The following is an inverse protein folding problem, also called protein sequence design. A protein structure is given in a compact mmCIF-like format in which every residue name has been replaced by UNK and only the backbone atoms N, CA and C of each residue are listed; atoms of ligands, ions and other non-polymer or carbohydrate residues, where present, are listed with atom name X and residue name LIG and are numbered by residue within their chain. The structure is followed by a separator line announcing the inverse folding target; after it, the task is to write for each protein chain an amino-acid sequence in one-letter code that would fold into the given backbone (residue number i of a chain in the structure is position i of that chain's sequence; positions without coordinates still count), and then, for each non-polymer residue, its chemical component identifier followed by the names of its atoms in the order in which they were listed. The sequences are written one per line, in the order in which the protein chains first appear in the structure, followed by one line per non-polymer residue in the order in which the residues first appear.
data_IF_746215767115
#
_entry.id   IF_746215767115
#
_cell.length_a   1.000
_cell.length_b   1.000
_cell.length_c   1.000
_cell.angle_alpha   90.00
_cell.angle_beta   90.00
_cell.angle_gamma   90.00
#
_symmetry.space_group_name_H-M   'P 1'
#
loop_
_entity.id
_entity.type
_entity.pdbx_description
1 polymer ?
#
# COMPACT_ATOMS: atom_id res chain seq x y z
N UNK A 1 -27.93 32.14 -22.31
CA UNK A 1 -28.29 30.88 -21.87
C UNK A 1 -28.46 30.05 -22.19
N UNK A 2 -27.28 28.58 -22.78
CA UNK A 2 -27.64 27.66 -22.68
C UNK A 2 -26.52 26.54 -22.47
N UNK A 3 -26.13 26.15 -21.55
CA UNK A 3 -25.25 24.82 -20.95
C UNK A 3 -25.79 23.40 -21.19
N UNK A 4 -25.07 22.81 -22.01
CA UNK A 4 -25.24 21.46 -22.20
C UNK A 4 -23.94 20.77 -23.37
N UNK A 5 -23.01 20.22 -23.44
CA UNK A 5 -23.11 18.82 -22.90
C UNK A 5 -21.51 18.16 -22.57
N UNK A 6 -21.52 18.31 -21.21
CA UNK A 6 -20.46 17.52 -20.66
C UNK A 6 -20.47 16.23 -20.96
N UNK A 7 -20.17 15.19 -21.98
CA UNK A 7 -20.03 13.58 -21.40
C UNK A 7 -19.38 13.06 -22.73
N UNK A 8 -18.49 12.20 -21.62
CA UNK A 8 -18.15 10.45 -21.29
C UNK A 8 -16.84 10.64 -22.62
N UNK A 9 -15.21 10.33 -22.35
CA UNK A 9 -14.60 9.33 -22.86
C UNK A 9 -13.80 8.82 -22.32
N UNK A 10 -14.41 7.77 -21.58
CA UNK A 10 -13.48 6.51 -20.94
C UNK A 10 -13.42 5.33 -21.88
N UNK A 11 -12.21 5.05 -21.93
CA UNK A 11 -11.61 4.16 -23.01
C UNK A 11 -11.19 4.31 -23.83
N UNK A 12 -9.54 5.02 -24.05
CA UNK A 12 -8.68 4.30 -25.27
C UNK A 12 -7.33 4.31 -24.50
N UNK A 13 -6.70 2.81 -24.90
CA UNK A 13 -5.47 2.14 -24.45
C UNK A 13 -4.37 3.04 -25.33
N UNK A 14 -3.47 2.49 -25.07
CA UNK A 14 -1.94 3.53 -25.51
C UNK A 14 -1.78 3.86 -26.78
N UNK A 15 -1.41 4.54 -27.49
CA UNK A 15 -1.17 4.64 -28.08
C UNK A 15 -1.79 5.56 -29.60
N UNK A 16 -2.30 6.62 -30.05
CA UNK A 16 -2.78 7.14 -30.82
C UNK A 16 -3.14 8.14 -31.12
N UNK A 17 -2.59 9.18 -32.45
CA UNK A 17 -2.50 10.83 -32.54
C UNK A 17 -3.74 11.24 -32.10
N UNK A 18 -4.34 12.00 -30.77
CA UNK A 18 -5.75 12.20 -30.66
C UNK A 18 -5.87 13.51 -30.99
N UNK A 19 -6.50 13.61 -32.98
CA UNK A 19 -7.09 14.58 -33.76
C UNK A 19 -8.23 14.42 -33.56
N UNK A 20 -9.02 15.37 -32.74
CA UNK A 20 -10.59 15.72 -33.14
C UNK A 20 -10.36 16.38 -34.07
N UNK A 21 -11.54 15.82 -35.09
CA UNK A 21 -12.09 16.33 -36.60
C UNK A 21 -13.09 17.13 -36.15
N UNK A 22 -13.86 18.37 -36.10
CA UNK A 22 -15.10 19.34 -35.81
C UNK A 22 -14.70 20.17 -37.08
N UNK A 23 -15.95 19.95 -37.90
CA UNK A 23 -16.34 20.70 -39.34
C UNK A 23 -15.65 22.29 -38.95
N UNK A 24 -14.65 22.50 -39.28
CA UNK A 24 -14.20 24.34 -39.59
C UNK A 24 -12.85 24.24 -39.54
N UNK A 25 -12.20 24.72 -40.55
CA UNK A 25 -10.73 25.65 -40.85
C UNK A 25 -9.94 25.44 -40.69
N UNK A 26 -9.05 25.05 -39.81
CA UNK A 26 -7.59 24.40 -38.97
C UNK A 26 -7.25 23.48 -38.80
N UNK A 27 -5.94 22.92 -38.06
CA UNK A 27 -5.26 21.63 -37.70
C UNK A 27 -4.07 22.05 -36.54
N UNK A 28 -4.41 21.84 -35.56
CA UNK A 28 -3.40 22.12 -34.17
C UNK A 28 -2.78 20.70 -34.33
N UNK A 29 -1.42 20.54 -33.51
CA UNK A 29 -0.68 19.50 -33.95
C UNK A 29 0.67 19.66 -32.94
N UNK A 30 0.68 18.98 -31.63
CA UNK A 30 1.78 18.87 -31.19
C UNK A 30 2.77 18.00 -31.23
N UNK A 31 4.12 18.27 -31.95
CA UNK A 31 5.25 17.58 -32.22
C UNK A 31 6.31 17.21 -31.30
N UNK A 32 6.54 15.50 -31.27
CA UNK A 32 7.23 15.14 -30.09
C UNK A 32 8.19 14.56 -30.77
N UNK A 33 9.46 14.84 -31.07
CA UNK A 33 10.51 14.50 -31.43
C UNK A 33 11.33 13.19 -30.91
N UNK A 34 11.18 12.87 -29.86
CA UNK A 34 11.56 12.12 -28.98
C UNK A 34 11.07 11.06 -28.20
N UNK A 35 11.33 10.07 -27.71
CA UNK A 35 10.54 8.99 -26.85
C UNK A 35 10.27 9.58 -25.56
N UNK A 36 10.34 10.31 -25.49
CA UNK A 36 9.98 11.61 -23.57
C UNK A 36 8.64 11.96 -24.06
N UNK A 37 7.60 12.08 -25.30
CA UNK A 37 6.10 12.09 -25.07
C UNK A 37 5.92 13.81 -24.90
N UNK A 38 7.09 14.70 -24.74
CA UNK A 38 7.04 15.81 -24.07
C UNK A 38 7.18 16.82 -25.40
N UNK A 39 5.93 17.92 -26.20
CA UNK A 39 5.83 18.33 -27.07
C UNK A 39 7.33 19.50 -27.22
N UNK A 40 8.48 19.33 -28.07
CA UNK A 40 9.37 20.34 -27.80
C UNK A 40 8.62 21.60 -29.39
N UNK A 41 7.35 21.17 -29.80
CA UNK A 41 6.63 22.46 -30.86
C UNK A 41 5.46 22.42 -30.99
N UNK A 42 4.25 23.20 -31.87
CA UNK A 42 3.16 22.75 -31.71
C UNK A 42 3.05 24.00 -32.73
N UNK A 43 2.06 23.31 -33.69
CA UNK A 43 1.87 23.42 -35.44
C UNK A 43 0.47 23.81 -35.12
N UNK A 44 0.03 24.94 -35.83
CA UNK A 44 -1.26 25.01 -36.38
C UNK A 44 -1.03 25.14 -38.13
N UNK A 45 -2.31 24.24 -38.63
CA UNK A 45 -2.05 24.03 -40.16
C UNK A 45 -3.29 24.97 -40.31
N UNK A 46 -4.02 25.97 -41.05
CA UNK A 46 -4.55 26.75 -41.70
C UNK A 46 -5.50 26.30 -42.73
N UNK A 47 -6.90 26.07 -43.30
CA UNK A 47 -7.02 25.53 -44.39
C UNK A 47 -7.37 26.67 -45.59
N UNK A 48 -7.50 28.20 -45.06
CA UNK A 48 -8.08 29.20 -45.88
C UNK A 48 -6.59 29.92 -45.86
N UNK A 49 -6.27 30.38 -47.59
CA UNK A 49 -5.39 31.30 -47.80
C UNK A 49 -5.45 32.76 -47.67
N UNK A 50 -5.47 33.15 -46.44
CA UNK A 50 -5.58 34.33 -45.68
C UNK A 50 -4.66 35.32 -45.50
N UNK A 51 -3.34 34.04 -45.23
CA UNK A 51 -2.25 35.14 -45.50
C UNK A 51 -0.54 34.68 -46.70
N UNK A 52 -1.21 34.81 -47.69
CA UNK A 52 -0.13 34.71 -49.01
C UNK A 52 1.53 35.50 -48.69
N UNK A 53 1.31 36.65 -47.32
CA UNK A 53 2.48 37.60 -47.18
C UNK A 53 2.83 36.98 -45.69
N UNK A 54 3.62 37.61 -45.99
CA UNK A 54 4.87 37.48 -44.50
C UNK A 54 3.88 37.66 -43.62
N UNK A 55 3.41 37.26 -42.33
CA UNK A 55 2.82 37.77 -41.88
C UNK A 55 3.87 38.55 -40.33
N UNK A 56 2.97 39.53 -39.64
CA UNK A 56 3.93 40.01 -38.45
C UNK A 56 3.84 39.29 -36.86
N UNK A 57 4.54 39.53 -36.19
CA UNK A 57 4.65 38.85 -34.91
C UNK A 57 3.17 38.87 -34.23
N UNK A 58 3.05 39.56 -34.50
CA UNK A 58 1.13 39.97 -33.88
C UNK A 58 0.05 39.06 -34.58
N UNK A 59 0.34 39.02 -36.01
CA UNK A 59 -0.65 38.54 -36.67
C UNK A 59 -0.54 36.80 -35.90
N UNK A 60 0.67 36.57 -35.95
CA UNK A 60 0.86 34.88 -35.29
C UNK A 60 0.81 34.81 -34.18
N UNK A 61 0.47 35.65 -33.14
CA UNK A 61 0.39 35.64 -31.93
C UNK A 61 -1.09 35.87 -31.51
N UNK A 62 -1.59 36.46 -32.23
CA UNK A 62 -3.53 36.25 -32.56
C UNK A 62 -3.82 34.87 -33.20
N UNK A 63 -3.01 34.09 -33.98
CA UNK A 63 -3.50 33.11 -34.77
C UNK A 63 -3.37 31.56 -34.34
N UNK A 64 -2.22 31.72 -32.71
CA UNK A 64 -1.94 30.85 -31.90
C UNK A 64 -1.43 31.11 -30.54
N UNK A 65 -2.14 30.95 -29.64
CA UNK A 65 -1.97 31.01 -28.34
C UNK A 65 -1.84 29.61 -27.24
N UNK A 66 -1.14 29.80 -26.42
CA UNK A 66 -0.43 28.41 -25.54
C UNK A 66 -0.85 28.67 -24.07
N UNK A 67 -1.74 27.87 -23.51
CA UNK A 67 -1.68 28.20 -21.86
C UNK A 67 -1.40 27.08 -21.33
N UNK A 68 -1.00 27.60 -19.63
CA UNK A 68 -0.75 26.31 -18.63
C UNK A 68 -2.32 26.09 -18.06
N UNK A 69 -2.87 24.59 -17.75
CA UNK A 69 -4.05 24.56 -17.34
C UNK A 69 -3.64 23.87 -16.06
N UNK A 70 -4.60 24.77 -14.97
CA UNK A 70 -4.49 24.39 -13.56
C UNK A 70 -6.05 24.36 -12.95
N UNK A 71 -6.11 23.28 -12.20
CA UNK A 71 -7.40 22.53 -11.75
C UNK A 71 -7.75 23.51 -11.20
N UNK A 72 -9.52 23.46 -11.82
CA UNK A 72 -10.62 24.41 -11.46
C UNK A 72 -10.43 25.85 -11.76
N UNK A 73 -9.46 26.53 -12.72
CA UNK A 73 -9.10 27.67 -12.92
C UNK A 73 -9.65 27.51 -14.75
N UNK A 74 -10.15 28.95 -15.12
CA UNK A 74 -10.52 28.76 -16.45
C UNK A 74 -8.89 28.98 -17.42
N UNK A 75 -8.54 28.29 -18.08
CA UNK A 75 -6.78 27.88 -19.10
C UNK A 75 -6.78 29.53 -19.56
N UNK A 76 -8.34 29.86 -20.01
CA UNK A 76 -7.94 31.46 -20.79
C UNK A 76 -7.58 32.61 -20.23
N UNK A 77 -8.13 32.53 -18.71
CA UNK A 77 -7.37 33.48 -17.59
C UNK A 77 -6.16 33.74 -17.28
N UNK A 78 -4.93 32.75 -17.81
CA UNK A 78 -4.16 32.27 -17.57
C UNK A 78 -3.47 33.70 -18.18
N UNK A 79 -2.03 33.91 -18.27
CA UNK A 79 -1.31 34.35 -19.48
C UNK A 79 -0.91 33.64 -20.34
N UNK A 80 -0.56 34.01 -21.68
CA UNK A 80 -0.15 32.56 -22.64
C UNK A 80 0.90 32.50 -21.98
N UNK A 81 1.90 31.39 -22.31
CA UNK A 81 2.82 30.73 -22.36
C UNK A 81 3.61 31.47 -23.17
N UNK A 82 4.80 32.14 -22.83
CA UNK A 82 5.79 32.97 -23.52
C UNK A 82 6.54 32.17 -24.37
N UNK A 83 6.70 32.25 -25.79
CA UNK A 83 7.75 31.36 -26.95
C UNK A 83 7.91 32.27 -28.06
N UNK A 84 8.06 31.57 -29.11
CA UNK A 84 8.23 32.17 -30.76
C UNK A 84 7.69 31.93 -30.95
N UNK A 85 7.25 32.53 -32.03
CA UNK A 85 6.43 32.40 -33.52
C UNK A 85 7.26 32.03 -34.67
N UNK A 86 7.12 31.08 -35.73
CA UNK A 86 7.63 30.70 -36.71
C UNK A 86 6.14 30.62 -37.95
N UNK A 87 6.80 31.23 -39.09
CA UNK A 87 5.88 31.22 -40.69
C UNK A 87 6.62 30.03 -41.27
N UNK A 88 6.27 28.69 -41.58
CA UNK A 88 6.80 28.24 -42.39
C UNK A 88 5.58 27.87 -43.91
N UNK A 89 5.60 28.72 -44.71
CA UNK A 89 4.64 28.73 -45.87
C UNK A 89 3.41 28.61 -45.13
N UNK A 90 2.36 28.25 -44.77
CA UNK A 90 0.65 28.30 -44.36
C UNK A 90 1.08 27.98 -42.66
N UNK A 91 2.07 27.17 -42.21
CA UNK A 91 2.05 26.29 -41.31
C UNK A 91 2.15 27.65 -40.07
N UNK A 92 1.82 27.77 -39.24
CA UNK A 92 2.41 28.69 -37.62
C UNK A 92 3.03 27.55 -36.69
N UNK A 93 4.37 28.18 -36.44
CA UNK A 93 5.06 27.02 -35.74
C UNK A 93 5.09 28.01 -34.43
N UNK A 94 4.63 27.46 -32.92
CA UNK A 94 4.82 27.96 -31.95
C UNK A 94 6.33 27.08 -30.81
N UNK A 95 7.51 27.84 -30.37
CA UNK A 95 8.15 27.18 -29.48
C UNK A 95 8.17 27.93 -28.28
N UNK A 96 7.85 27.58 -27.35
CA UNK A 96 7.89 28.17 -26.25
C UNK A 96 9.28 28.43 -25.74
N UNK A 97 9.25 29.28 -25.13
CA UNK A 97 10.62 29.74 -24.64
C UNK A 97 11.17 29.22 -23.32
N UNK A 98 10.90 28.23 -22.91
CA UNK A 98 11.04 27.00 -22.20
C UNK A 98 10.44 25.84 -22.02
N UNK A 99 11.27 24.86 -22.42
CA UNK A 99 11.13 23.51 -22.68
C UNK A 99 9.42 23.30 -22.23
N UNK A 100 8.30 22.48 -22.94
CA UNK A 100 7.06 22.00 -22.03
C UNK A 100 7.09 21.12 -21.52
N UNK A 101 7.00 20.98 -20.16
CA UNK A 101 6.59 20.08 -19.01
C UNK A 101 5.99 18.78 -18.97
N UNK A 102 6.94 17.79 -18.65
CA UNK A 102 6.10 16.73 -18.60
C UNK A 102 5.13 16.55 -17.15
N UNK A 103 5.00 17.80 -16.33
CA UNK A 103 4.11 17.70 -15.60
C UNK A 103 2.99 18.76 -15.80
N UNK A 104 3.45 19.47 -16.84
CA UNK A 104 2.09 20.61 -16.86
C UNK A 104 1.53 20.51 -18.02
N UNK A 105 -0.24 20.65 -18.07
CA UNK A 105 -0.91 20.25 -19.08
C UNK A 105 -0.37 21.72 -19.71
N UNK A 106 -1.52 21.66 -21.10
CA UNK A 106 -1.33 22.93 -22.25
C UNK A 106 -2.66 22.62 -23.12
N UNK A 107 -2.95 23.89 -23.21
CA UNK A 107 -4.09 24.24 -24.30
C UNK A 107 -3.38 24.91 -25.05
N UNK A 108 -3.74 24.55 -26.54
CA UNK A 108 -3.15 25.00 -27.72
C UNK A 108 -4.74 25.61 -27.89
N UNK A 109 -4.81 27.16 -28.42
CA UNK A 109 -5.98 27.80 -28.83
C UNK A 109 -5.70 28.35 -30.03
N UNK A 110 -6.39 27.95 -31.67
CA UNK A 110 -6.26 28.76 -32.61
C UNK A 110 -7.30 29.80 -33.03
N UNK A 111 -7.09 31.20 -33.55
CA UNK A 111 -7.72 31.94 -34.08
C UNK A 111 -9.42 31.63 -34.35
N UNK A 112 -9.85 30.75 -35.00
CA UNK A 112 -11.05 29.91 -35.67
C UNK A 112 -11.72 29.12 -34.57
N UNK A 113 -11.53 29.31 -33.26
CA UNK A 113 -11.55 28.38 -31.97
C UNK A 113 -11.15 27.09 -31.90
N UNK A 114 -10.39 26.87 -32.81
CA UNK A 114 -9.88 25.23 -32.85
C UNK A 114 -9.08 25.16 -31.43
N UNK A 115 -9.19 23.69 -30.76
CA UNK A 115 -8.58 23.79 -29.54
C UNK A 115 -7.64 22.44 -29.12
N UNK A 116 -6.89 22.47 -28.77
CA UNK A 116 -5.71 21.12 -28.75
C UNK A 116 -5.12 21.10 -27.41
N UNK A 117 -5.61 19.92 -26.33
CA UNK A 117 -5.00 19.66 -25.17
C UNK A 117 -3.72 19.08 -25.23
N UNK A 118 -2.76 19.00 -24.53
CA UNK A 118 -2.01 18.12 -24.36
C UNK A 118 -1.64 17.92 -22.92
N UNK A 119 -1.84 16.56 -22.34
CA UNK A 119 -1.83 15.78 -21.08
C UNK A 119 -0.51 15.80 -21.01
N UNK A 120 0.05 16.04 -19.77
CA UNK A 120 1.12 15.59 -19.22
C UNK A 120 1.28 14.22 -18.58
N UNK A 121 2.48 13.83 -18.36
CA UNK A 121 3.01 11.98 -18.36
C UNK A 121 2.59 12.10 -16.76
N UNK A 122 1.80 13.12 -16.29
CA UNK A 122 1.86 13.21 -14.84
C UNK A 122 1.46 11.65 -14.01
N UNK A 123 0.68 10.56 -15.06
CA UNK A 123 -0.35 9.89 -14.46
C UNK A 123 0.53 8.14 -15.12
N UNK A 124 0.78 7.93 -15.50
CA UNK A 124 1.66 6.82 -16.02
C UNK A 124 2.67 5.78 -15.92
N UNK A 125 3.65 6.41 -15.03
CA UNK A 125 4.35 5.50 -14.94
C UNK A 125 5.33 5.65 -13.20
N UNK A 126 4.48 6.53 -12.64
CA UNK A 126 5.09 6.07 -10.94
C UNK A 126 4.47 4.94 -10.29
N UNK A 127 4.87 4.00 -10.05
CA UNK A 127 4.56 2.42 -9.15
C UNK A 127 3.76 2.95 -8.09
N UNK A 128 2.23 2.77 -8.84
CA UNK A 128 0.93 2.78 -7.50
C UNK A 128 1.14 2.38 -6.83
N UNK A 129 0.89 2.81 -5.47
CA UNK A 129 0.57 2.23 -4.08
C UNK A 129 -0.46 0.98 -4.48
N UNK A 130 0.00 -0.10 -3.54
CA UNK A 130 -1.28 -0.90 -3.23
C UNK A 130 -0.91 -2.00 -1.87
N UNK A 131 -1.93 -2.57 -1.66
CA UNK A 131 -1.72 -3.80 -0.59
C UNK A 131 -0.94 -4.71 -0.86
N UNK A 132 0.17 -4.77 -0.33
CA UNK A 132 0.84 -6.28 -0.77
C UNK A 132 0.60 -7.70 0.11
N UNK A 133 -0.10 -7.31 0.91
CA UNK A 133 -0.72 -8.22 2.01
C UNK A 133 -1.55 -7.76 3.35
N UNK A 134 -2.07 -8.84 4.00
CA UNK A 134 -2.77 -8.54 4.79
C UNK A 134 -2.36 -9.95 6.09
N UNK A 135 -1.83 -9.28 6.77
CA UNK A 135 -1.75 -10.47 8.35
C UNK A 135 -2.64 -10.54 9.48
N UNK A 136 -3.27 -11.74 9.63
CA UNK A 136 -2.64 -13.00 9.63
C UNK A 136 -3.54 -12.95 8.39
N UNK A 137 -2.62 -14.08 7.52
CA UNK A 137 -2.95 -14.39 6.57
C UNK A 137 -4.13 -15.62 6.30
N UNK A 138 -3.99 -16.56 7.39
CA UNK A 138 -4.88 -17.55 7.91
C UNK A 138 -6.67 -16.79 7.35
N UNK A 139 -7.33 -18.66 6.77
CA UNK A 139 -8.69 -17.88 6.45
C UNK A 139 -9.19 -18.69 7.41
N UNK A 140 -9.11 -18.44 8.47
CA UNK A 140 -10.29 -18.78 9.89
C UNK A 140 -9.28 -17.90 10.79
N UNK A 141 -9.97 -16.96 11.25
CA UNK A 141 -9.21 -16.19 12.67
C UNK A 141 -9.91 -16.84 13.98
N UNK A 142 -8.98 -16.24 14.84
CA UNK A 142 -10.46 -16.29 16.62
C UNK A 142 -11.41 -15.27 16.61
N UNK A 143 -12.24 -15.45 16.98
CA UNK A 143 -13.11 -13.91 17.70
C UNK A 143 -12.56 -13.27 18.49
N UNK A 144 -11.91 -13.34 18.92
CA UNK A 144 -11.10 -12.80 19.69
C UNK A 144 -9.66 -12.06 19.14
N UNK A 145 -9.70 -11.80 17.60
CA UNK A 145 -8.31 -11.97 17.07
C UNK A 145 -8.10 -10.14 17.76
N UNK A 146 -6.67 -10.12 18.16
CA UNK A 146 -5.96 -8.77 18.41
C UNK A 146 -5.94 -7.51 17.50
N UNK A 147 -5.45 -8.18 16.18
CA UNK A 147 -4.88 -6.87 15.56
C UNK A 147 -4.41 -7.55 14.10
N UNK A 148 -4.72 -7.10 12.86
CA UNK A 148 -4.17 -7.14 11.57
C UNK A 148 -2.66 -6.33 11.59
N UNK A 149 -1.80 -6.74 10.75
CA UNK A 149 -1.15 -5.76 9.78
C UNK A 149 -1.27 -5.73 8.42
N UNK A 150 -1.13 -4.47 8.29
CA UNK A 150 -1.48 -4.20 7.10
C UNK A 150 -0.14 -3.83 5.98
N UNK A 151 0.28 -4.15 5.44
CA UNK A 151 1.73 -4.28 4.28
C UNK A 151 1.13 -3.63 3.08
N UNK A 152 1.93 -2.61 2.48
CA UNK A 152 2.16 -1.72 1.51
C UNK A 152 3.24 -1.42 0.67
N UNK A 153 3.18 -1.80 -0.23
CA UNK A 153 4.28 -1.41 -1.71
C UNK A 153 5.26 -0.41 -1.68
N UNK A 154 4.63 0.26 -0.76
CA UNK A 154 5.30 2.13 -0.85
C UNK A 154 4.49 2.64 0.38
N UNK A 155 5.10 3.90 0.75
CA UNK A 155 5.35 4.75 2.13
C UNK A 155 3.50 5.35 1.72
N UNK A 156 2.77 5.39 2.97
CA UNK A 156 1.78 5.53 2.88
C UNK A 156 0.97 7.13 3.71
N UNK A 157 0.22 7.55 3.27
CA UNK A 157 -0.55 8.83 3.88
C UNK A 157 -0.74 8.64 5.13
N UNK A 158 -0.89 9.46 6.04
CA UNK A 158 -1.35 9.22 7.87
C UNK A 158 -2.38 10.42 8.00
N UNK A 159 -2.92 10.11 9.14
CA UNK A 159 -3.85 11.16 9.88
C UNK A 159 -5.51 10.95 9.92
N UNK A 160 -5.64 9.87 8.65
CA UNK A 160 -7.13 9.47 8.73
C UNK A 160 -7.49 8.04 8.61
N UNK A 161 -6.90 7.50 9.06
CA UNK A 161 -6.75 5.62 8.33
C UNK A 161 -7.36 4.72 8.60
N UNK A 162 -8.84 5.22 9.29
CA UNK A 162 -10.02 4.17 9.86
C UNK A 162 -10.50 4.88 8.90
N UNK A 163 -10.83 5.89 7.83
CA UNK A 163 -11.58 6.51 6.76
C UNK A 163 -11.58 5.09 5.92
N UNK A 164 -10.35 4.80 5.49
CA UNK A 164 -9.79 4.05 4.06
C UNK A 164 -10.16 2.12 4.60
N UNK A 165 -10.56 1.81 5.88
CA UNK A 165 -10.83 0.75 6.62
C UNK A 165 -11.76 0.62 6.92
N UNK A 166 -12.52 -0.48 6.17
CA UNK A 166 -14.01 -1.58 6.39
C UNK A 166 -14.29 -2.66 6.94
N UNK A 167 -14.59 -3.32 7.92
CA UNK A 167 -14.96 -4.35 8.46
C UNK A 167 -16.56 -4.74 8.04
N UNK A 168 -16.46 -5.33 6.65
CA UNK A 168 -18.29 -6.21 6.28
C UNK A 168 -18.32 -7.48 7.10
N UNK A 169 -19.63 -7.83 7.76
CA UNK A 169 -20.26 -9.44 7.64
C UNK A 169 -20.92 -9.52 7.01
N UNK A 170 -20.37 -10.63 5.63
CA UNK A 170 -20.73 -11.14 4.75
C UNK A 170 -22.44 -11.56 4.39
N UNK A 171 -22.88 -12.37 5.07
CA UNK A 171 -24.31 -12.73 5.32
C UNK A 171 -25.14 -11.65 5.38
N UNK A 172 -24.71 -10.34 5.80
CA UNK A 172 -26.05 -9.25 5.96
C UNK A 172 -25.96 -8.39 5.46
N UNK A 173 -24.46 -8.26 4.91
CA UNK A 173 -23.57 -7.18 3.90
C UNK A 173 -23.98 -6.44 4.93
N UNK A 174 -23.31 -6.54 6.07
CA UNK A 174 -23.54 -5.24 7.31
C UNK A 174 -22.03 -4.91 7.01
N UNK A 175 -22.42 -3.60 7.54
CA UNK A 175 -20.85 -2.75 7.99
C UNK A 175 -20.64 -2.91 9.51
N UNK A 176 -19.89 -3.58 10.19
CA UNK A 176 -19.50 -3.58 11.69
C UNK A 176 -19.20 -2.10 11.70
N UNK A 177 -19.87 -1.64 13.17
CA UNK A 177 -19.95 -0.39 13.65
C UNK A 177 -18.64 -0.46 14.82
N UNK A 178 -17.75 0.60 14.33
CA UNK A 178 -16.33 0.43 15.92
C UNK A 178 -15.94 -0.67 15.71
N UNK A 179 -15.43 -1.55 14.52
CA UNK A 179 -14.21 -2.64 14.83
C UNK A 179 -13.12 -2.35 15.06
N UNK A 180 -13.00 -1.05 15.46
CA UNK A 180 -10.92 -0.77 15.44
C UNK A 180 -10.81 0.09 16.57
N UNK A 181 -9.79 -0.09 17.42
CA UNK A 181 -9.17 0.93 18.12
C UNK A 181 -8.66 1.94 17.67
N UNK A 182 -9.60 3.01 17.38
CA UNK A 182 -9.36 4.25 17.09
C UNK A 182 -8.08 5.35 18.19
N UNK A 183 -6.74 5.27 17.18
CA UNK A 183 -5.68 5.83 18.19
C UNK A 183 -5.60 7.42 17.11
N UNK A 184 -5.51 8.60 18.13
CA UNK A 184 -4.82 9.85 17.53
C UNK A 184 -3.45 9.43 16.92
N UNK A 185 -2.66 8.78 17.74
CA UNK A 185 -0.93 8.52 16.97
C UNK A 185 -1.19 6.74 16.70
N UNK A 186 -1.27 7.22 14.92
CA UNK A 186 -1.25 5.93 14.44
C UNK A 186 0.05 5.12 14.43
N UNK A 187 -0.26 3.87 14.31
CA UNK A 187 0.59 2.84 14.81
C UNK A 187 1.76 2.28 13.71
N UNK A 188 2.49 2.74 12.94
CA UNK A 188 2.61 2.86 11.41
C UNK A 188 4.22 2.33 12.06
N UNK A 189 4.61 1.65 11.10
CA UNK A 189 6.16 1.21 10.96
C UNK A 189 6.87 2.43 10.44
N UNK A 190 8.31 2.93 10.70
CA UNK A 190 9.14 3.69 10.71
C UNK A 190 9.16 4.69 9.35
N UNK A 191 9.10 3.35 8.27
CA UNK A 191 8.54 3.91 6.91
C UNK A 191 7.57 3.91 6.17
N UNK A 192 6.23 4.06 7.28
CA UNK A 192 4.94 4.13 6.86
C UNK A 192 4.55 2.83 5.68
N UNK A 193 5.34 1.81 5.26
CA UNK A 193 5.04 0.68 4.31
C UNK A 193 4.00 -0.51 5.54
N UNK A 194 3.83 -0.11 6.77
CA UNK A 194 2.88 -1.04 7.46
C UNK A 194 2.49 -0.36 8.46
N UNK A 195 0.93 -0.49 8.63
CA UNK A 195 -0.08 -0.29 9.45
C UNK A 195 -0.32 -1.35 10.54
N UNK A 196 -0.15 -1.45 12.02
CA UNK A 196 -0.79 -2.18 12.77
C UNK A 196 -2.29 -1.57 13.39
N UNK A 197 -3.23 -2.41 12.76
CA UNK A 197 -4.51 -2.15 12.85
C UNK A 197 -5.05 -2.86 13.72
N UNK A 198 -5.39 -2.69 15.49
CA UNK A 198 -5.88 -2.90 16.59
C UNK A 198 -7.61 -3.28 16.37
N UNK A 199 -8.03 -4.56 16.52
CA UNK A 199 -9.57 -4.98 16.65
C UNK A 199 -9.53 -3.90 18.31
N UNK A 200 -11.06 -3.29 17.98
CA UNK A 200 -11.15 -2.76 19.85
C UNK A 200 -11.00 -3.17 20.77
N UNK A 201 -10.42 -3.84 21.85
CA UNK A 201 -9.64 -4.13 23.26
C UNK A 201 -11.07 -4.30 23.91
N UNK A 202 -11.61 -3.65 23.89
CA UNK A 202 -12.98 -3.33 25.26
C UNK A 202 -13.82 -4.42 24.33
N UNK A 203 -14.05 -4.68 23.27
CA UNK A 203 -15.38 -5.53 22.20
C UNK A 203 -14.38 -6.71 21.99
N UNK A 204 -13.22 -7.20 22.90
CA UNK A 204 -12.46 -8.75 23.15
C UNK A 204 -12.67 -9.32 24.37
N UNK A 205 -12.10 -7.88 25.35
CA UNK A 205 -11.97 -8.62 27.16
C UNK A 205 -13.22 -8.78 27.82
N UNK A 206 -13.57 -9.57 28.17
CA UNK A 206 -15.03 -10.01 28.99
C UNK A 206 -14.91 -9.38 30.76
N UNK A 207 -15.75 -8.58 30.60
CA UNK A 207 -15.85 -7.89 31.93
C UNK A 207 -15.86 -6.64 31.81
N UNK A 208 -15.55 -5.89 30.05
CA UNK A 208 -15.37 -4.62 30.12
C UNK A 208 -16.41 -3.90 29.17
N UNK A 209 -17.56 -2.89 29.79
CA UNK A 209 -19.12 -2.35 29.14
C UNK A 209 -18.73 -2.34 27.14
N UNK A 210 -18.27 -2.10 26.89
CA UNK A 210 -18.41 -2.31 25.38
C UNK A 210 -18.56 -3.56 24.83
N UNK A 211 -18.11 -4.55 25.36
CA UNK A 211 -18.44 -6.29 25.22
C UNK A 211 -19.72 -6.29 25.30
N UNK A 212 -20.18 -5.91 26.19
CA UNK A 212 -21.63 -6.35 26.78
C UNK A 212 -22.61 -5.67 26.26
N UNK A 213 -22.41 -4.28 25.93
CA UNK A 213 -23.07 -3.13 25.45
C UNK A 213 -23.40 -3.07 23.43
N UNK A 214 -22.19 -3.82 23.02
CA UNK A 214 -22.61 -3.31 21.99
C UNK A 214 -22.19 -5.06 21.28
N UNK A 215 -21.20 -5.69 22.11
CA UNK A 215 -20.94 -7.35 21.40
C UNK A 215 -19.71 -7.30 20.33
N UNK A 216 -19.08 -8.61 20.40
CA UNK A 216 -17.84 -8.70 19.72
C UNK A 216 -18.00 -7.67 17.86
N UNK A 217 -16.29 -7.34 18.43
CA UNK A 217 -16.73 -7.11 16.13
C UNK A 217 -16.28 -8.17 15.31
N UNK A 218 -16.03 -9.24 16.19
CA UNK A 218 -15.85 -10.44 15.39
C UNK A 218 -16.72 -11.48 15.68
N UNK A 219 -17.93 -12.33 15.36
CA UNK A 219 -18.59 -13.63 15.81
C UNK A 219 -18.31 -14.63 15.02
N UNK A 220 -18.11 -15.63 16.24
CA UNK A 220 -17.52 -17.32 16.24
C UNK A 220 -19.21 -17.88 14.88
N UNK A 221 -18.21 -18.68 13.84
CA UNK A 221 -19.55 -18.71 12.77
C UNK A 221 -19.77 -18.02 11.89
N UNK A 222 -19.27 -17.00 11.45
CA UNK A 222 -19.81 -15.81 10.68
C UNK A 222 -18.40 -15.43 9.85
N UNK A 223 -18.86 -15.12 8.59
CA UNK A 223 -17.67 -14.67 7.29
C UNK A 223 -17.77 -12.98 6.89
N UNK A 224 -16.34 -13.04 7.02
CA UNK A 224 -16.53 -11.00 7.37
C UNK A 224 -14.94 -11.32 5.65
N UNK A 225 -15.16 -9.73 5.55
CA UNK A 225 -14.00 -8.93 4.88
C UNK A 225 -13.58 -7.66 4.86
N UNK A 226 -12.45 -7.46 5.23
CA UNK A 226 -11.62 -6.28 5.70
C UNK A 226 -11.10 -5.76 4.52
N UNK A 227 -11.89 -4.55 4.34
CA UNK A 227 -11.32 -3.64 2.62
C UNK A 227 -10.83 -2.72 2.97
N UNK A 228 -9.97 -2.38 2.09
CA UNK A 228 -8.67 -1.39 2.21
C UNK A 228 -9.28 -0.83 0.60
N UNK A 229 -9.63 0.37 1.22
CA UNK A 229 -10.31 1.66 0.32
C UNK A 229 -8.94 2.09 -0.92
N UNK A 230 -9.56 1.87 -2.55
CA UNK A 230 -8.35 2.65 -3.16
C UNK A 230 -8.10 3.63 -2.96
N UNK A 231 -8.85 4.68 -2.55
CA UNK A 231 -8.74 6.06 -2.17
C UNK A 231 -8.01 6.44 -1.29
N UNK A 232 -7.39 5.33 -0.60
CA UNK A 232 -6.20 5.88 0.21
C UNK A 232 -4.61 6.21 -0.47
N UNK A 233 -4.34 7.60 -0.15
CA UNK A 233 -3.28 8.09 -0.96
C UNK A 233 -2.24 7.12 -0.39
N UNK A 234 -0.93 7.30 -1.30
CA UNK A 234 0.66 7.69 -0.82
C UNK A 234 1.18 8.87 -0.10
N UNK A 235 2.46 8.19 0.41
CA UNK A 235 3.10 9.77 0.86
C UNK A 235 2.89 10.73 -0.75
N UNK A 236 3.29 10.59 -1.71
CA UNK A 236 3.43 11.56 -2.41
C UNK A 236 2.18 12.22 -2.61
N UNK A 237 0.56 11.87 -2.09
CA UNK A 237 -0.53 12.14 -2.68
C UNK A 237 -1.52 11.19 -3.95
N UNK A 238 -0.76 9.85 -4.22
CA UNK A 238 -1.24 9.46 -5.45
C UNK A 238 -1.77 8.16 -4.74
N UNK A 239 -3.41 8.32 -5.16
CA UNK A 239 -4.33 7.03 -4.66
C UNK A 239 -3.66 5.54 -5.42
N UNK A 240 -4.12 4.75 -4.63
CA UNK A 240 -3.84 3.18 -4.76
C UNK A 240 -4.64 2.86 -5.90
N UNK A 241 -3.93 1.58 -6.66
CA UNK A 241 -4.99 1.39 -7.41
C UNK A 241 -5.68 0.57 -8.09
N UNK A 242 -5.94 -0.07 -6.88
CA UNK A 242 -6.92 -1.25 -6.50
C UNK A 242 -7.20 -1.41 -5.21
N UNK A 243 -9.04 -1.58 -4.63
CA UNK A 243 -9.38 -1.74 -3.18
C UNK A 243 -9.12 -3.03 -2.65
N UNK A 244 -8.18 -3.60 -1.87
CA UNK A 244 -7.79 -4.56 -1.50
C UNK A 244 -9.03 -5.37 -0.50
N UNK A 245 -9.03 -6.40 -0.77
CA UNK A 245 -10.01 -7.22 0.16
C UNK A 245 -9.69 -8.53 0.88
N UNK A 246 -9.83 -8.60 2.59
CA UNK A 246 -9.26 -9.96 2.79
C UNK A 246 -10.27 -10.88 3.10
N UNK A 247 -10.90 -11.86 2.69
CA UNK A 247 -11.91 -12.62 3.15
C UNK A 247 -11.56 -13.38 4.42
N UNK A 248 -12.62 -13.53 5.41
CA UNK A 248 -12.17 -14.90 6.26
C UNK A 248 -13.25 -14.81 6.78
N UNK A 249 -13.19 -16.26 7.62
CA UNK A 249 -13.81 -17.07 9.08
C UNK A 249 -13.81 -16.53 10.13
N UNK A 250 -14.76 -16.40 10.99
CA UNK A 250 -14.50 -16.50 12.37
C UNK A 250 -14.49 -18.07 12.99
N UNK A 251 -13.36 -18.41 13.51
CA UNK A 251 -13.19 -19.38 14.31
C UNK A 251 -13.73 -19.14 16.03
N UNK A 252 -13.34 -19.99 17.31
CA UNK A 252 -14.18 -20.06 17.93
C UNK A 252 -12.62 -18.84 18.80
N UNK A 253 -13.21 -18.27 20.30
CA UNK A 253 -12.32 -17.58 20.91
C UNK A 253 -11.11 -18.23 21.03
N UNK A 254 -9.51 -17.75 21.20
CA UNK A 254 -8.57 -18.39 22.04
C UNK A 254 -8.26 -17.80 22.83
N UNK A 255 -7.91 -18.23 24.54
CA UNK A 255 -7.91 -17.99 25.23
C UNK A 255 -7.17 -18.05 26.27
N UNK A 256 -6.12 -19.11 25.22
CA UNK A 256 -5.46 -20.07 26.37
C UNK A 256 -4.00 -19.52 25.98
N UNK A 257 -2.88 -19.45 26.79
CA UNK A 257 -1.13 -18.70 27.01
C UNK A 257 -1.15 -19.82 25.72
N UNK A 258 -0.01 -19.15 25.01
CA UNK A 258 1.57 -20.42 24.25
C UNK A 258 1.73 -21.11 25.44
N UNK A 259 1.99 -22.48 25.03
CA UNK A 259 2.95 -23.34 25.53
C UNK A 259 3.51 -23.97 24.30
N UNK A 260 4.86 -23.53 25.31
CA UNK A 260 5.98 -24.24 24.10
C UNK A 260 6.07 -25.49 24.22
N UNK A 261 5.16 -26.44 25.28
CA UNK A 261 5.31 -27.87 25.13
C UNK A 261 4.85 -28.59 23.95
N UNK A 262 3.92 -27.36 23.36
CA UNK A 262 3.16 -27.87 22.15
C UNK A 262 4.08 -27.61 20.77
N UNK A 263 5.21 -26.88 20.83
CA UNK A 263 5.61 -26.81 19.76
C UNK A 263 6.66 -28.00 19.27
N UNK A 264 6.95 -28.36 18.63
CA UNK A 264 7.65 -29.51 17.76
C UNK A 264 8.58 -28.63 17.35
N UNK A 265 9.85 -29.31 17.25
CA UNK A 265 11.19 -28.75 16.89
C UNK A 265 11.86 -30.02 15.71
N UNK A 266 12.39 -29.95 14.76
CA UNK A 266 12.81 -30.75 14.01
C UNK A 266 14.42 -30.08 14.08
N UNK A 267 14.90 -31.27 14.73
CA UNK A 267 16.48 -31.10 14.87
C UNK A 267 17.27 -30.96 13.37
N UNK A 268 17.96 -30.22 13.29
CA UNK A 268 18.68 -30.36 11.92
C UNK A 268 20.01 -31.27 12.41
N UNK A 269 20.72 -31.59 10.92
CA UNK A 269 22.15 -32.52 10.79
C UNK A 269 23.10 -31.95 11.42
N UNK A 270 23.39 -32.91 11.89
CA UNK A 270 24.97 -32.27 12.82
C UNK A 270 26.13 -31.79 11.80
N UNK A 271 27.05 -31.03 11.68
CA UNK A 271 27.63 -30.46 10.41
C UNK A 271 27.52 -30.60 9.21
N UNK A 272 26.46 -29.81 8.92
CA UNK A 272 25.20 -29.10 8.25
C UNK A 272 24.74 -27.81 8.19
N UNK A 273 24.82 -27.15 7.23
CA UNK A 273 23.61 -25.69 7.28
C UNK A 273 22.43 -26.38 7.09
N UNK A 274 21.93 -27.61 7.73
CA UNK A 274 20.45 -27.66 7.32
C UNK A 274 19.54 -27.11 8.45
N UNK A 275 18.64 -26.83 7.67
CA UNK A 275 17.40 -25.44 8.93
C UNK A 275 17.02 -26.44 10.12
N UNK A 276 16.85 -25.76 11.14
CA UNK A 276 16.10 -26.10 12.42
C UNK A 276 15.19 -25.54 11.65
N UNK A 277 13.66 -26.64 12.02
CA UNK A 277 12.92 -25.91 12.08
C UNK A 277 11.82 -26.41 13.42
N UNK A 278 10.92 -25.17 13.79
CA UNK A 278 10.23 -25.28 15.00
C UNK A 278 8.49 -25.13 14.02
N UNK A 279 7.74 -26.27 14.90
CA UNK A 279 5.86 -26.13 14.46
C UNK A 279 5.52 -25.75 15.53
N UNK A 280 5.13 -24.65 15.65
CA UNK A 280 4.03 -23.78 16.60
C UNK A 280 2.66 -24.31 17.22
N UNK A 281 2.06 -25.26 16.03
CA UNK A 281 1.13 -25.65 16.65
C UNK A 281 0.01 -24.90 16.58
N UNK A 282 -0.03 -23.55 16.22
CA UNK A 282 -1.58 -22.86 16.07
C UNK A 282 -0.31 -21.33 14.89
N UNK A 283 -1.33 -20.10 14.80
CA UNK A 283 -0.62 -19.05 14.30
C UNK A 283 -0.30 -18.62 15.14
N UNK A 284 0.89 -17.35 15.13
CA UNK A 284 1.41 -16.57 15.99
C UNK A 284 1.58 -14.95 15.29
N UNK A 285 1.80 -13.93 16.26
CA UNK A 285 2.16 -12.60 15.63
C UNK A 285 3.14 -12.60 14.62
N UNK A 286 3.06 -12.46 13.59
CA UNK A 286 4.58 -12.32 12.71
C UNK A 286 5.80 -11.32 13.06
N UNK A 287 5.44 -10.21 13.37
CA UNK A 287 6.05 -8.94 13.55
C UNK A 287 6.91 -9.55 15.56
N UNK A 288 6.00 -10.08 16.34
CA UNK A 288 6.83 -10.87 17.17
C UNK A 288 7.40 -11.96 17.26
N UNK A 289 6.99 -12.97 16.47
CA UNK A 289 8.14 -13.49 15.84
C UNK A 289 9.47 -13.74 15.15
N UNK A 290 9.48 -13.04 14.69
CA UNK A 290 10.59 -12.15 14.09
C UNK A 290 11.65 -11.46 14.99
N UNK A 291 11.12 -11.57 16.37
CA UNK A 291 11.75 -10.21 17.17
C UNK A 291 12.32 -11.55 18.55
N UNK A 292 11.30 -12.10 18.88
CA UNK A 292 11.01 -13.12 20.06
C UNK A 292 11.66 -14.37 19.73
N UNK A 293 11.88 -14.89 18.72
CA UNK A 293 12.99 -16.37 18.80
C UNK A 293 13.90 -16.07 18.01
N UNK A 294 15.11 -16.37 18.67
CA UNK A 294 16.25 -16.87 18.33
C UNK A 294 16.72 -17.97 18.87
N UNK A 295 18.13 -18.75 17.62
CA UNK A 295 18.98 -19.56 18.45
C UNK A 295 20.10 -19.26 18.82
N UNK A 296 20.45 -19.69 19.57
CA UNK A 296 21.79 -19.86 20.68
C UNK A 296 22.68 -21.21 20.48
N UNK A 297 24.12 -20.88 21.27
CA UNK A 297 24.69 -21.88 21.29
C UNK A 297 25.03 -21.59 22.66
N UNK A 298 25.47 -22.03 24.17
CA UNK A 298 25.57 -21.16 25.36
C UNK A 298 24.64 -19.65 24.84
N UNK A 299 25.39 -18.93 25.59
CA UNK A 299 24.80 -17.38 25.49
C UNK A 299 25.07 -16.68 24.33
N UNK A 300 25.55 -17.14 23.19
CA UNK A 300 25.56 -16.37 21.71
C UNK A 300 24.92 -16.70 21.09
N UNK A 301 24.33 -15.83 20.32
CA UNK A 301 23.04 -16.16 19.25
C UNK A 301 23.83 -16.44 18.26
N UNK A 302 22.69 -17.15 17.45
CA UNK A 302 23.62 -17.59 16.08
C UNK A 302 23.45 -16.75 14.74
N UNK A 303 24.15 -16.49 14.10
CA UNK A 303 23.90 -16.14 12.58
C UNK A 303 22.98 -16.59 12.12
N UNK A 304 22.51 -16.42 11.13
CA UNK A 304 21.89 -17.14 10.19
C UNK A 304 20.46 -16.56 9.34
N UNK A 305 20.11 -17.21 8.77
CA UNK A 305 18.80 -16.68 7.60
C UNK A 305 17.38 -17.55 8.41
N UNK A 306 16.42 -16.02 8.86
CA UNK A 306 14.90 -16.21 9.36
C UNK A 306 14.23 -16.51 8.41
N UNK A 307 13.20 -17.27 7.84
CA UNK A 307 11.85 -17.73 7.30
C UNK A 307 10.80 -18.07 8.43
N UNK A 308 9.76 -17.40 7.83
CA UNK A 308 8.40 -17.62 8.64
C UNK A 308 7.47 -17.70 7.43
N UNK A 309 6.65 -18.99 7.52
CA UNK A 309 5.25 -19.33 6.96
C UNK A 309 4.24 -17.98 6.60
N UNK A 310 3.86 -17.91 5.89
CA UNK A 310 2.67 -16.68 5.52
C UNK A 310 1.35 -16.62 6.89
N UNK A 311 1.31 -18.25 7.29
CA UNK A 311 0.41 -18.06 8.04
C UNK A 311 1.02 -18.94 9.78
N UNK A 312 2.31 -17.97 9.86
CA UNK A 312 3.24 -17.64 11.28
C UNK A 312 2.88 -19.25 11.91
N UNK A 313 2.79 -20.33 11.18
CA UNK A 313 2.83 -21.49 12.26
C UNK A 313 4.01 -22.33 12.02
N UNK A 314 5.26 -22.01 11.28
CA UNK A 314 6.40 -22.59 11.24
C UNK A 314 7.34 -21.46 10.72
N UNK A 315 8.17 -21.41 11.79
CA UNK A 315 9.55 -20.73 11.97
C UNK A 315 11.18 -21.57 11.80
N UNK A 316 11.38 -21.50 10.34
CA UNK A 316 12.99 -21.89 9.78
C UNK A 316 14.14 -21.03 10.26
N UNK A 317 15.23 -21.64 10.88
CA UNK A 317 16.68 -21.22 10.29
C UNK A 317 17.23 -21.62 10.11
N UNK A 318 18.13 -21.22 9.06
CA UNK A 318 19.32 -21.92 8.53
C UNK A 318 20.86 -21.35 9.41
N UNK A 319 21.67 -21.69 9.74
CA UNK A 319 22.99 -20.96 10.34
C UNK A 319 23.86 -20.48 8.85
N UNK A 320 24.17 -19.69 9.73
CA UNK A 320 25.45 -19.28 8.29
C UNK A 320 26.72 -19.88 8.57
N UNK A 321 26.91 -20.97 9.34
CA UNK A 321 28.11 -21.86 9.42
C UNK A 321 27.16 -23.58 9.96
N UNK A 322 27.72 -24.25 9.78
CA UNK A 322 27.39 -25.71 10.19
C UNK A 322 27.38 -26.04 11.35
N UNK A 323 26.10 -26.94 11.88
CA UNK A 323 25.46 -27.15 13.51
C UNK A 323 27.12 -27.73 14.07
N UNK A 324 27.19 -27.37 14.92
CA UNK A 324 28.12 -28.02 15.95
C UNK A 324 26.84 -29.44 16.64
N UNK A 325 28.16 -30.20 17.21
CA UNK A 325 27.38 -31.37 17.73
C UNK A 325 26.61 -31.00 19.30
N UNK A 326 26.82 -29.97 19.66
CA UNK A 326 26.78 -29.36 21.01
C UNK A 326 24.59 -28.77 21.26
N UNK A 327 24.93 -29.08 22.23
CA UNK A 327 23.13 -28.56 22.67
C UNK A 327 22.96 -27.38 22.44
N UNK A 328 22.27 -27.07 21.67
CA UNK A 328 21.58 -25.71 21.45
C UNK A 328 20.51 -24.66 21.76
N UNK A 329 19.93 -23.90 21.98
CA UNK A 329 19.06 -23.56 22.76
C UNK A 329 18.70 -22.29 21.54
N UNK A 330 16.98 -22.54 21.33
CA UNK A 330 15.81 -21.53 21.11
C UNK A 330 15.43 -20.60 22.30
N UNK A 331 15.56 -19.51 22.39
CA UNK A 331 15.27 -18.25 23.06
C UNK A 331 13.79 -17.95 22.77
N UNK A 332 13.10 -18.11 23.47
CA UNK A 332 11.58 -17.06 23.10
C UNK A 332 11.68 -16.09 24.43
N UNK A 333 10.79 -14.57 23.64
CA UNK A 333 11.18 -13.67 24.60
C UNK A 333 9.16 -13.72 24.96
N UNK A 334 8.62 -13.97 26.20
CA UNK A 334 7.84 -13.91 26.98
C UNK A 334 7.01 -12.65 26.26
N UNK A 335 7.24 -11.67 25.74
CA UNK A 335 6.67 -11.22 24.74
C UNK A 335 5.92 -11.50 23.41
N UNK A 336 6.21 -12.72 23.27
CA UNK A 336 5.74 -13.46 22.25
C UNK A 336 4.32 -13.35 22.03
N UNK A 337 3.64 -13.37 21.07
CA UNK A 337 2.02 -13.21 21.34
C UNK A 337 1.39 -14.19 20.09
N UNK A 338 0.33 -14.59 20.66
CA UNK A 338 -0.29 -15.07 19.41
C UNK A 338 -1.58 -14.38 18.69
N UNK A 339 -2.61 -15.10 17.77
CA UNK A 339 -3.29 -14.05 17.05
C UNK A 339 -4.20 -13.05 18.00
N UNK A 340 -4.59 -13.79 19.27
CA UNK A 340 -5.73 -13.57 20.24
C UNK A 340 -5.05 -12.43 21.24
N UNK A 341 -3.78 -12.27 21.28
CA UNK A 341 -2.96 -11.52 22.03
C UNK A 341 -2.40 -12.06 23.38
N UNK A 342 -2.44 -13.47 23.83
CA UNK A 342 -1.86 -14.33 24.84
C UNK A 342 -0.50 -14.52 24.57
N UNK A 343 0.18 -14.14 25.82
CA UNK A 343 1.60 -14.65 25.57
C UNK A 343 2.07 -15.71 26.16
N UNK A 344 3.46 -16.23 25.91
CA UNK A 344 4.05 -17.32 26.84
C UNK A 344 3.54 -17.17 28.01
N UNK A 345 3.03 -18.07 28.64
CA UNK A 345 2.37 -18.81 29.91
C UNK A 345 1.48 -18.12 30.86
N UNK A 346 0.97 -16.65 29.95
CA UNK A 346 0.02 -15.61 30.15
C UNK A 346 -1.10 -15.25 29.35
N UNK A 347 -2.38 -15.39 29.85
CA UNK A 347 -3.66 -15.33 28.74
C UNK A 347 -3.97 -13.93 28.91
N UNK A 348 -4.55 -13.10 27.62
CA UNK A 348 -4.69 -11.58 27.51
C UNK A 348 -5.43 -10.99 28.12
N UNK A 349 -6.17 -11.66 29.25
CA UNK A 349 -7.97 -11.01 30.06
C UNK A 349 -7.04 -10.62 31.30
N UNK A 350 -5.78 -10.71 31.65
CA UNK A 350 -5.60 -10.84 33.32
C UNK A 350 -5.11 -9.28 33.92
N UNK A 351 -5.04 -8.22 32.82
CA UNK A 351 -4.68 -7.03 32.76
C UNK A 351 -5.05 -6.13 33.77
N UNK A 352 -6.10 -6.54 34.08
CA UNK A 352 -7.54 -5.96 34.94
C UNK A 352 -7.33 -5.33 36.67
N UNK A 353 -5.79 -5.76 37.05
CA UNK A 353 -5.47 -5.23 38.38
C UNK A 353 -3.98 -4.99 38.97
N UNK A 354 -3.28 -4.56 38.00
CA UNK A 354 -1.61 -4.54 38.89
C UNK A 354 -1.08 -3.04 38.51
N UNK A 355 -0.98 -2.39 39.61
CA UNK A 355 -0.72 -0.76 39.08
C UNK A 355 0.37 -1.23 38.36
N UNK A 356 0.24 -0.15 37.29
CA UNK A 356 0.83 0.38 36.29
C UNK A 356 2.66 1.03 36.88
N UNK A 357 3.68 -0.29 37.17
CA UNK A 357 4.99 0.04 37.47
C UNK A 357 5.74 -1.13 37.73
N UNK A 358 5.33 -2.16 36.89
CA UNK A 358 6.29 -3.52 36.38
C UNK A 358 7.27 -2.62 35.32
N UNK A 359 8.55 -2.35 35.55
CA UNK A 359 9.70 -2.61 34.53
C UNK A 359 9.56 -3.66 34.03
N UNK A 360 9.23 -3.55 32.66
CA UNK A 360 9.15 -4.78 31.46
C UNK A 360 10.41 -5.56 31.93
N UNK A 361 10.17 -6.71 32.96
CA UNK A 361 11.89 -7.44 32.83
C UNK A 361 11.46 -8.13 31.58
N UNK A 362 12.00 -8.30 30.95
CA UNK A 362 12.35 -9.18 30.03
C UNK A 362 12.95 -10.45 29.97
N UNK A 363 11.60 -11.29 30.21
CA UNK A 363 11.34 -12.70 30.34
C UNK A 363 11.16 -13.70 29.11
N UNK A 364 12.37 -14.63 29.55
CA UNK A 364 12.27 -15.58 28.53
C UNK A 364 12.38 -17.16 28.60
N UNK A 365 11.67 -17.86 28.15
CA UNK A 365 11.60 -19.30 28.04
C UNK A 365 12.65 -19.84 27.25
N UNK A 366 13.20 -21.17 27.42
CA UNK A 366 13.88 -22.01 26.47
C UNK A 366 13.06 -23.42 26.06
N UNK A 367 13.56 -23.51 24.91
CA UNK A 367 13.69 -24.84 24.38
C UNK A 367 15.15 -25.53 24.20
N UNK A 368 15.52 -26.72 24.12
CA UNK A 368 16.73 -27.06 23.55
C UNK A 368 16.59 -28.75 22.75
N UNK A 369 17.98 -28.27 21.50
CA UNK A 369 17.70 -29.73 20.81
C UNK A 369 19.25 -29.54 20.39
N UNK A 370 19.58 -30.78 19.97
CA UNK A 370 20.84 -31.13 19.83
C UNK A 370 20.81 -32.26 18.26
N UNK A 371 21.60 -31.44 16.81
CA UNK A 371 21.89 -32.08 15.86
C UNK A 371 21.84 -33.27 15.83
N UNK A 372 21.39 -33.65 14.90
CA UNK A 372 21.10 -35.54 14.89
C UNK A 372 22.80 -36.13 13.83
N UNK A 373 23.39 -36.72 14.58
CA UNK A 373 24.21 -37.19 13.76
C UNK A 373 23.36 -38.57 12.89
N UNK A 374 24.25 -39.00 11.64
CA UNK A 374 23.60 -39.53 10.76
C UNK A 374 24.14 -40.98 11.19
N UNK A 375 23.43 -41.86 11.43
CA UNK A 375 23.46 -43.22 11.87
C UNK A 375 23.94 -43.76 10.86
N UNK A 376 25.27 -43.81 10.75
CA UNK A 376 26.22 -44.79 9.78
C UNK A 376 25.43 -46.00 9.50
N UNK A 377 24.88 -46.31 8.17
CA UNK A 377 23.96 -47.54 7.15
C UNK A 377 24.74 -48.80 8.03
#
# INVERSE_FOLDING_TARGET
MDTTLLTSLAGLAAGLVTTLQVQGASRLEWIIQDSSRIPSELRLHPERDEHEGNATLGDLENALQVYVVEEGVDPLSNPPVDGSYLQSGKVVIFRPTYPFSDRIDYLAVAFDGVQALHRSSKLHDSPVARVDHIQPEGEILPENLLKFYIHFSHSMSGGDVYRHIQLIELAKKKVVQWPFLELGEELWNQDRTRLTLFIDPGRIKRGVKPLEEIGPSLEEGKDYELIISNQWKDAKGTSMANSFRKSFRVGPPDRSPIALKRWTVESPRAETRQPLVIHFGESLDAALVQRCVSCLRGNQELEGEISINSQTTRWTFIPSKPWSLFQHTIKVHTLLEDLAGNNVGKPFEVDTFAPVQRRLESSHETLHFTPVLDKTP
#
